data_IF_293020663050
#
_entry.id   IF_293020663050
#
_cell.length_a   1.000
_cell.length_b   1.000
_cell.length_c   1.000
_cell.angle_alpha   90.00
_cell.angle_beta   90.00
_cell.angle_gamma   90.00
#
_symmetry.space_group_name_H-M   'P 1'
#
loop_
_entity.id
_entity.type
_entity.pdbx_description
1 polymer ?
#
# COMPACT_ATOMS: atom_id res chain seq x y z
N UNK A 1 25.63 0.26 2.00
CA UNK A 1 25.92 1.51 0.56
C UNK A 1 24.59 1.68 -0.06
N UNK A 2 23.38 2.10 -0.04
CA UNK A 2 22.26 3.08 -0.58
C UNK A 2 23.01 3.05 -2.17
N UNK A 3 22.68 2.70 -2.71
CA UNK A 3 22.85 3.02 -4.57
C UNK A 3 22.15 4.12 -4.82
N UNK A 4 22.33 4.92 -4.99
CA UNK A 4 21.52 5.66 -5.93
C UNK A 4 21.41 4.96 -7.50
N UNK A 5 20.09 4.11 -7.55
CA UNK A 5 19.11 3.90 -8.42
C UNK A 5 18.40 4.77 -8.87
N UNK A 6 18.51 5.00 -10.61
CA UNK A 6 17.61 5.46 -11.13
C UNK A 6 16.18 4.53 -11.40
N UNK A 7 15.38 5.24 -11.34
CA UNK A 7 13.55 4.56 -10.84
C UNK A 7 13.76 3.91 -12.14
N UNK A 8 12.82 3.07 -11.89
CA UNK A 8 12.60 2.04 -13.00
C UNK A 8 11.40 2.96 -13.83
N UNK A 9 11.72 2.54 -14.97
CA UNK A 9 10.45 3.12 -16.05
C UNK A 9 8.78 2.73 -15.92
N UNK A 10 8.80 1.84 -15.30
CA UNK A 10 7.54 0.78 -14.76
C UNK A 10 7.02 0.57 -12.98
N UNK A 11 6.58 1.79 -12.39
CA UNK A 11 5.92 1.48 -10.64
C UNK A 11 5.20 0.54 -10.53
N UNK A 12 4.99 -0.61 -9.58
CA UNK A 12 3.59 -1.27 -9.49
C UNK A 12 2.67 -0.39 -8.60
N UNK A 13 3.03 0.54 -7.86
CA UNK A 13 2.14 1.52 -7.52
C UNK A 13 3.15 2.73 -7.09
N UNK A 14 2.02 3.65 -6.35
CA UNK A 14 2.89 4.88 -5.60
C UNK A 14 1.42 5.12 -4.41
N UNK A 15 2.56 5.51 -3.60
CA UNK A 15 1.52 5.34 -2.04
C UNK A 15 0.05 6.67 -2.47
N UNK A 16 -0.91 6.81 -2.06
CA UNK A 16 -2.21 7.08 -2.17
C UNK A 16 -3.16 7.63 -1.63
N UNK A 17 -2.72 7.70 -0.13
CA UNK A 17 -3.20 7.70 1.17
C UNK A 17 -2.24 8.51 2.36
N UNK A 18 -2.79 9.28 2.66
CA UNK A 18 -2.31 9.77 4.25
C UNK A 18 -2.67 9.51 5.13
N UNK A 19 -1.94 8.44 6.21
CA UNK A 19 -2.49 8.05 7.41
C UNK A 19 -2.24 8.91 8.79
N UNK A 20 -0.82 9.26 8.48
CA UNK A 20 -0.76 10.17 9.60
C UNK A 20 0.36 10.96 9.29
N UNK A 21 0.58 12.31 10.23
CA UNK A 21 1.66 12.83 9.94
C UNK A 21 2.26 13.83 10.95
N UNK A 22 3.30 13.56 11.49
CA UNK A 22 4.22 14.48 12.76
C UNK A 22 5.08 15.42 12.16
N UNK A 23 4.80 16.37 12.02
CA UNK A 23 6.20 17.61 11.69
C UNK A 23 6.85 17.47 13.26
N UNK A 24 8.38 17.61 12.93
CA UNK A 24 9.26 17.62 13.75
C UNK A 24 9.53 18.48 14.41
N UNK A 25 10.66 18.97 14.81
CA UNK A 25 10.98 20.25 15.71
C UNK A 25 12.72 20.51 15.11
N UNK A 26 13.03 21.71 14.76
CA UNK A 26 11.90 22.62 13.75
C UNK A 26 11.12 22.14 12.64
N UNK A 27 9.74 22.50 12.10
CA UNK A 27 9.39 22.01 11.65
C UNK A 27 9.48 22.70 10.56
N UNK A 28 8.55 22.51 9.12
CA UNK A 28 8.55 22.24 7.87
C UNK A 28 8.05 24.24 8.02
N UNK A 29 8.30 24.87 7.26
CA UNK A 29 7.71 25.97 6.61
C UNK A 29 6.02 25.30 6.02
N UNK A 30 5.08 26.72 5.89
CA UNK A 30 4.32 26.24 6.02
C UNK A 30 3.97 25.58 4.24
N UNK A 31 4.21 25.73 3.45
CA UNK A 31 4.46 25.62 2.29
C UNK A 31 5.10 24.01 1.74
N UNK A 32 5.58 23.29 3.02
CA UNK A 32 6.67 22.02 3.12
C UNK A 32 5.26 21.57 3.73
N UNK A 33 4.26 21.57 4.35
CA UNK A 33 3.55 21.20 5.82
C UNK A 33 2.91 20.14 4.99
N UNK A 34 2.15 19.84 3.74
CA UNK A 34 1.24 19.62 3.23
C UNK A 34 1.45 17.83 2.99
N UNK A 35 0.98 16.78 3.49
CA UNK A 35 1.82 15.44 3.34
C UNK A 35 0.78 14.97 2.21
N UNK A 36 -0.14 15.39 1.54
CA UNK A 36 -0.68 14.96 0.18
C UNK A 36 0.28 14.81 -0.98
N UNK A 37 1.26 16.33 -0.93
CA UNK A 37 2.41 16.30 -1.66
C UNK A 37 3.76 14.71 -1.71
N UNK A 38 3.55 13.93 -1.02
CA UNK A 38 4.13 13.12 -1.33
C UNK A 38 3.29 11.96 -1.41
N UNK A 39 2.17 11.89 -2.12
CA UNK A 39 1.04 11.11 -2.69
C UNK A 39 1.20 11.09 -4.44
N UNK A 40 1.39 9.50 -4.97
CA UNK A 40 1.29 9.91 -6.22
C UNK A 40 2.66 9.39 -7.00
N UNK A 41 3.02 9.60 -8.52
CA UNK A 41 4.28 9.49 -8.92
C UNK A 41 5.21 10.26 -8.40
N UNK A 42 6.19 10.84 -8.31
CA UNK A 42 7.19 12.09 -8.74
C UNK A 42 6.69 12.62 -9.48
N UNK A 43 6.70 14.13 -9.09
CA UNK A 43 6.69 15.20 -10.08
C UNK A 43 7.48 16.16 -9.42
N UNK A 44 8.59 16.14 -9.17
CA UNK A 44 9.53 17.40 -8.93
C UNK A 44 10.11 18.06 -9.72
N UNK A 45 10.38 19.16 -10.27
CA UNK A 45 10.81 19.30 -11.20
C UNK A 45 12.08 20.66 -10.65
N UNK A 46 13.70 20.20 -10.92
CA UNK A 46 14.04 21.18 -10.65
C UNK A 46 14.26 22.47 -10.88
N UNK A 47 13.81 22.77 -11.67
CA UNK A 47 13.95 24.40 -12.53
C UNK A 47 12.46 24.95 -11.82
N UNK A 48 12.01 24.64 -10.21
CA UNK A 48 10.54 25.61 -9.64
C UNK A 48 11.29 25.45 -7.95
N UNK A 49 12.29 25.18 -7.70
CA UNK A 49 13.22 25.57 -6.01
C UNK A 49 12.08 26.29 -5.54
N UNK A 50 11.34 27.38 -5.88
CA UNK A 50 10.57 28.21 -5.10
C UNK A 50 9.12 27.81 -4.68
N UNK A 51 8.78 26.51 -4.83
CA UNK A 51 7.52 25.57 -4.37
C UNK A 51 7.87 24.37 -4.20
N UNK A 52 8.53 23.79 -3.54
CA UNK A 52 8.94 22.73 -3.16
C UNK A 52 7.18 21.67 -3.48
N UNK A 53 6.61 20.73 -4.26
CA UNK A 53 5.76 20.02 -4.28
C UNK A 53 6.57 18.80 -3.61
N UNK A 54 6.68 18.73 -2.36
CA UNK A 54 7.15 17.64 -1.72
C UNK A 54 6.69 17.88 -0.05
N UNK A 55 6.62 16.68 0.58
CA UNK A 55 6.35 17.58 1.99
C UNK A 55 7.94 16.94 2.36
N UNK A 56 7.78 18.30 3.52
CA UNK A 56 9.05 18.27 4.52
C UNK A 56 8.94 17.85 5.91
N UNK A 57 9.56 16.59 6.18
CA UNK A 57 9.14 16.18 7.62
C UNK A 57 9.24 16.90 8.76
N UNK A 58 10.30 17.62 8.57
CA UNK A 58 10.74 18.73 10.16
C UNK A 58 11.33 17.41 10.50
N UNK A 59 12.79 18.37 11.34
CA UNK A 59 14.23 18.03 11.81
C UNK A 59 13.34 16.59 12.98
N UNK A 60 13.64 15.33 13.09
CA UNK A 60 12.50 14.05 13.78
C UNK A 60 11.35 14.27 13.53
N UNK A 61 10.61 14.60 12.46
CA UNK A 61 9.35 14.31 11.87
C UNK A 61 9.45 12.90 11.21
N UNK A 62 8.08 12.59 10.78
CA UNK A 62 6.89 11.27 10.34
C UNK A 62 5.83 11.57 9.48
N UNK A 63 6.13 10.51 8.46
CA UNK A 63 4.60 10.63 7.73
C UNK A 63 4.61 8.84 7.35
N UNK A 64 3.47 8.89 7.70
CA UNK A 64 2.76 7.41 7.13
C UNK A 64 2.05 7.49 6.59
N UNK A 65 2.40 6.72 5.40
CA UNK A 65 1.71 6.62 3.70
C UNK A 65 0.86 5.25 3.57
N UNK A 66 0.37 5.17 3.02
CA UNK A 66 -0.86 3.89 2.48
C UNK A 66 -0.64 3.50 1.13
N UNK A 67 -0.79 2.60 0.46
CA UNK A 67 -1.52 1.84 -0.83
C UNK A 67 -2.69 1.19 -0.84
N UNK A 68 -3.76 1.95 -0.95
CA UNK A 68 -5.17 1.94 -1.42
C UNK A 68 -4.99 0.63 -2.47
N UNK A 69 -4.51 0.81 -3.69
CA UNK A 69 -4.89 -0.04 -4.93
C UNK A 69 -3.61 -1.28 -5.17
N UNK A 70 -2.25 -0.71 -4.05
CA UNK A 70 -0.95 -1.16 -4.68
C UNK A 70 -0.94 -2.18 -3.07
N UNK A 71 -0.26 -2.86 -2.82
CA UNK A 71 0.85 -3.70 -2.17
C UNK A 71 2.35 -3.82 -2.09
N UNK A 72 3.29 -3.30 -0.71
CA UNK A 72 4.44 -4.14 -0.75
C UNK A 72 4.82 -5.26 -0.75
N UNK A 73 5.56 -6.20 -1.77
CA UNK A 73 5.98 -7.31 -1.54
C UNK A 73 7.33 -7.57 -2.00
N UNK A 74 8.00 -8.92 -1.16
CA UNK A 74 9.04 -8.83 -1.54
C UNK A 74 9.42 -9.63 -3.23
N UNK A 75 10.21 -9.11 -3.93
CA UNK A 75 10.70 -9.55 -5.48
C UNK A 75 12.11 -9.65 -5.77
N UNK A 76 13.19 -10.31 -6.60
CA UNK A 76 14.10 -10.62 -6.66
C UNK A 76 14.51 -8.84 -7.10
N UNK A 77 15.61 -8.30 -6.24
CA UNK A 77 16.16 -6.70 -5.74
C UNK A 77 15.22 -5.93 -5.55
N UNK A 78 15.18 -4.45 -5.83
CA UNK A 78 14.54 -3.61 -4.77
C UNK A 78 13.12 -3.54 -4.71
N UNK A 79 12.78 -3.35 -3.97
CA UNK A 79 11.10 -3.45 -3.99
C UNK A 79 10.51 -2.16 -3.77
N UNK A 80 10.81 -1.13 -3.30
CA UNK A 80 10.55 0.17 -1.85
C UNK A 80 11.46 1.02 -2.30
N UNK A 81 10.89 2.13 -3.21
CA UNK A 81 11.95 3.38 -3.55
C UNK A 81 11.05 4.72 -2.79
N UNK A 82 12.07 5.54 -2.34
CA UNK A 82 11.67 6.57 -1.70
C UNK A 82 12.16 7.83 -2.77
N UNK A 83 11.37 8.64 -3.12
CA UNK A 83 11.83 9.86 -3.58
C UNK A 83 12.36 11.17 -3.05
N UNK A 84 13.32 11.28 -2.22
CA UNK A 84 13.28 12.55 -1.31
C UNK A 84 14.20 13.24 -2.35
N UNK A 85 14.21 14.30 -2.07
CA UNK A 85 14.63 15.67 -3.14
C UNK A 85 15.09 16.84 -2.10
N UNK A 86 15.68 17.83 -2.81
CA UNK A 86 16.33 19.03 -2.05
C UNK A 86 17.71 18.88 -2.42
N UNK A 87 18.30 19.84 -1.52
CA UNK A 87 19.54 20.26 -1.89
C UNK A 87 20.28 19.97 -0.90
N UNK A 88 19.89 19.25 0.22
CA UNK A 88 20.20 18.41 1.98
C UNK A 88 19.91 17.02 1.24
N UNK A 89 20.63 16.09 1.63
CA UNK A 89 20.67 14.58 1.70
C UNK A 89 19.99 14.08 3.00
N UNK A 90 18.82 14.11 3.52
CA UNK A 90 18.70 13.48 4.36
C UNK A 90 18.38 11.65 5.37
N UNK A 91 19.27 11.28 6.17
CA UNK A 91 18.85 10.39 6.27
C UNK A 91 17.52 9.66 6.67
N UNK A 92 16.83 8.65 6.35
CA UNK A 92 15.65 8.31 7.26
C UNK A 92 15.61 6.89 7.63
N UNK A 93 14.51 6.68 9.00
CA UNK A 93 14.54 5.54 9.50
C UNK A 93 12.74 5.34 8.55
N UNK A 94 13.34 3.38 7.94
CA UNK A 94 11.80 3.32 7.18
C UNK A 94 11.26 1.67 7.97
N UNK A 95 10.38 1.99 8.26
CA UNK A 95 9.29 0.97 8.48
C UNK A 95 8.08 0.04 7.63
N UNK A 96 7.75 -0.70 7.47
CA UNK A 96 6.54 -1.73 6.93
C UNK A 96 5.64 -2.20 7.68
N UNK A 97 4.42 -2.05 7.31
CA UNK A 97 3.45 -2.60 7.90
C UNK A 97 2.33 -3.08 6.75
N UNK A 98 1.56 -4.43 7.26
CA UNK A 98 0.40 -4.94 7.10
C UNK A 98 -0.69 -4.33 7.16
N UNK A 99 -1.02 -4.14 8.28
CA UNK A 99 -1.69 -3.53 9.22
C UNK A 99 -2.37 -2.40 10.07
N UNK A 100 -0.88 -1.80 9.75
CA UNK A 100 -0.85 -0.23 10.42
C UNK A 100 -1.03 -0.47 11.62
N UNK A 101 -0.33 -1.70 12.68
CA UNK A 101 0.26 -1.50 14.28
C UNK A 101 1.43 -2.33 14.14
N UNK A 102 1.28 -3.25 13.30
CA UNK A 102 2.95 -4.08 13.92
C UNK A 102 3.46 -3.66 12.65
N UNK A 103 4.91 -2.87 13.01
CA UNK A 103 5.85 -2.61 12.11
C UNK A 103 7.02 -3.44 11.67
N UNK A 104 7.94 -3.71 10.79
CA UNK A 104 8.95 -3.93 10.72
C UNK A 104 9.84 -3.45 10.24
N UNK A 105 10.96 -2.87 10.90
CA UNK A 105 11.88 -1.74 10.09
C UNK A 105 12.91 -2.41 9.07
N UNK A 106 12.73 -1.96 8.42
CA UNK A 106 13.80 -2.17 7.17
C UNK A 106 15.06 -1.22 6.73
N UNK A 107 15.08 -0.44 7.82
CA UNK A 107 16.42 0.02 8.17
C UNK A 107 16.41 1.51 7.90
N UNK A 108 17.70 1.84 7.06
CA UNK A 108 18.02 3.38 7.02
C UNK A 108 17.92 3.53 5.49
N UNK A 109 17.21 4.79 4.91
CA UNK A 109 16.95 5.34 4.05
C UNK A 109 18.90 6.11 4.00
N UNK A 110 19.62 6.35 2.63
CA UNK A 110 20.86 7.25 3.09
C UNK A 110 19.96 8.77 3.24
N UNK A 111 18.84 8.83 2.19
CA UNK A 111 18.62 9.90 1.30
C UNK A 111 18.74 10.20 0.06
N UNK A 112 17.83 11.33 -0.30
CA UNK A 112 17.96 11.35 -1.92
C UNK A 112 16.92 9.97 -2.42
N UNK A 113 16.60 10.08 -4.16
CA UNK A 113 16.51 9.44 -4.62
C UNK A 113 16.61 7.66 -4.22
N UNK A 114 16.19 7.04 -3.56
CA UNK A 114 17.12 5.23 -2.76
C UNK A 114 15.74 4.17 -2.92
N UNK A 115 16.61 3.30 -2.97
CA UNK A 115 15.90 2.09 -3.08
C UNK A 115 16.21 1.21 -2.36
N UNK A 116 14.94 0.00 -1.70
CA UNK A 116 15.20 -0.84 -0.27
C UNK A 116 14.27 -2.22 -0.92
N UNK A 117 15.75 -2.70 -0.89
CA UNK A 117 15.18 -4.20 -0.83
C UNK A 117 14.81 -4.98 0.53
N UNK A 118 13.54 -5.40 0.85
CA UNK A 118 12.92 -6.21 1.71
C UNK A 118 13.08 -7.39 1.98
N UNK A 119 14.22 -7.93 1.34
CA UNK A 119 13.95 -9.96 1.27
C UNK A 119 14.67 -9.84 2.93
N UNK A 120 15.42 -9.19 3.28
CA UNK A 120 16.04 -10.16 4.87
C UNK A 120 15.46 -9.41 5.76
N UNK A 121 14.50 -8.95 5.95
CA UNK A 121 13.44 -8.30 6.90
C UNK A 121 12.46 -8.75 6.96
N UNK A 122 11.81 -9.57 5.54
CA UNK A 122 10.13 -10.19 5.79
C UNK A 122 10.31 -11.77 5.17
N UNK A 123 9.20 -12.31 5.77
CA UNK A 123 8.64 -13.70 5.52
C UNK A 123 8.55 -14.06 3.68
N UNK A 124 8.88 -15.07 3.29
CA UNK A 124 8.02 -15.02 1.77
C UNK A 124 6.98 -14.63 1.67
N UNK A 125 6.36 -13.79 0.47
CA UNK A 125 5.05 -13.73 0.27
C UNK A 125 4.56 -13.30 1.26
N UNK A 126 5.31 -12.21 2.46
CA UNK A 126 4.34 -11.22 3.00
C UNK A 126 3.84 -10.23 2.02
N UNK A 127 3.01 -9.00 2.78
CA UNK A 127 2.81 -8.05 2.25
C UNK A 127 2.35 -7.07 2.68
N UNK A 128 2.55 -5.99 2.55
CA UNK A 128 2.84 -4.61 3.21
C UNK A 128 1.92 -3.58 2.39
N UNK A 129 0.85 -2.76 3.26
CA UNK A 129 0.27 -1.92 2.83
C UNK A 129 0.56 -0.25 3.45
N UNK A 130 0.86 -0.32 4.39
CA UNK A 130 1.82 0.90 4.76
C UNK A 130 3.27 1.33 5.13
N UNK A 131 3.86 2.37 4.91
CA UNK A 131 5.36 2.63 4.86
C UNK A 131 5.60 3.94 5.86
N UNK A 132 5.60 4.25 6.72
CA UNK A 132 6.37 5.00 7.72
C UNK A 132 7.84 5.12 7.33
N UNK A 133 8.02 6.70 7.50
CA UNK A 133 9.12 7.26 7.29
C UNK A 133 9.52 8.73 8.56
N UNK A 134 10.74 8.38 8.93
CA UNK A 134 10.74 9.11 9.97
C UNK A 134 12.18 9.81 9.34
N UNK A 135 12.09 11.16 9.87
CA UNK A 135 13.46 11.49 9.48
C UNK A 135 14.63 11.73 11.04
N UNK A 136 15.94 11.26 10.41
CA UNK A 136 16.75 11.28 11.12
C UNK A 136 17.98 12.49 11.97
N UNK A 137 17.10 12.62 13.13
CA UNK A 137 17.38 14.04 13.61
C UNK A 137 18.99 14.66 13.41
N UNK A 138 18.99 16.08 13.20
CA UNK A 138 20.35 16.29 13.07
C UNK A 138 20.41 17.97 14.26
N UNK A 139 22.16 17.78 13.97
CA UNK A 139 22.31 19.27 14.88
C UNK A 139 22.28 20.06 14.08
N UNK A 140 21.92 21.54 13.99
CA UNK A 140 21.97 21.97 13.43
C UNK A 140 20.74 22.85 11.91
N UNK A 141 19.66 21.79 12.42
CA UNK A 141 18.30 21.72 11.76
C UNK A 141 17.30 23.07 12.25
N UNK A 142 17.99 24.10 13.03
CA UNK A 142 17.72 25.77 13.79
C UNK A 142 17.99 26.49 12.62
N UNK A 143 18.96 26.34 11.65
CA UNK A 143 18.71 27.49 11.02
C UNK A 143 18.63 26.82 9.40
N UNK A 144 18.11 25.63 9.23
CA UNK A 144 17.57 25.33 8.28
C UNK A 144 15.85 25.71 7.93
N UNK A 145 15.45 26.46 6.96
CA UNK A 145 14.48 26.77 6.06
C UNK A 145 13.44 25.61 5.76
N UNK A 146 14.02 24.18 6.00
CA UNK A 146 13.16 23.14 4.84
C UNK A 146 14.31 22.10 6.15
N UNK A 147 13.70 21.75 7.00
CA UNK A 147 14.53 21.07 8.22
C UNK A 147 14.03 19.50 8.07
N UNK A 148 14.70 18.42 7.87
CA UNK A 148 14.17 17.09 7.51
C UNK A 148 13.95 16.40 6.19
N UNK A 149 13.52 15.87 6.10
CA UNK A 149 13.72 14.80 4.75
C UNK A 149 12.50 15.37 3.72
N UNK A 150 12.37 15.68 2.73
CA UNK A 150 11.63 16.48 1.64
C UNK A 150 11.01 14.74 1.04
N UNK A 151 10.16 14.60 0.94
CA UNK A 151 9.34 13.81 0.57
C UNK A 151 8.22 13.83 -1.05
N UNK A 152 9.01 13.19 -2.18
CA UNK A 152 8.25 14.01 -3.31
C UNK A 152 7.26 12.39 -3.79
N UNK A 153 7.72 11.44 -3.59
CA UNK A 153 6.68 10.29 -3.37
C UNK A 153 7.20 9.00 -3.17
N UNK A 154 6.78 8.22 -3.30
CA UNK A 154 6.72 6.83 -2.23
C UNK A 154 6.22 5.61 -3.19
N UNK A 155 7.28 4.47 -3.58
CA UNK A 155 6.39 3.85 -4.69
C UNK A 155 6.90 2.44 -4.69
N UNK A 156 6.61 1.63 -5.17
CA UNK A 156 6.65 0.17 -4.71
C UNK A 156 6.94 -0.52 -6.43
N UNK A 157 7.78 -1.60 -6.55
CA UNK A 157 8.02 -1.87 -7.58
C UNK A 157 7.79 -3.37 -8.33
N UNK A 158 7.32 -4.67 -7.08
CA UNK A 158 6.71 -5.52 -6.99
C UNK A 158 4.88 -5.53 -6.27
N UNK A 159 4.28 -4.53 -6.96
CA UNK A 159 2.95 -3.97 -6.41
C UNK A 159 2.08 -4.95 -6.73
N UNK A 160 1.78 -6.00 -6.21
CA UNK A 160 0.32 -6.78 -6.35
C UNK A 160 -1.03 -5.51 -6.49
N UNK A 161 -1.32 -4.95 -7.71
CA UNK A 161 -2.76 -4.75 -8.06
C UNK A 161 -3.99 -5.02 -6.78
N UNK A 162 -4.11 -4.39 -5.92
CA UNK A 162 -5.39 -4.82 -5.49
C UNK A 162 -6.66 -4.20 -5.63
N UNK A 163 -7.52 -5.50 -5.73
CA UNK A 163 -9.29 -4.66 -6.28
C UNK A 163 -9.82 -5.39 -5.03
N UNK A 164 -10.30 -3.91 -4.15
CA UNK A 164 -11.17 -4.06 -3.32
C UNK A 164 -12.82 -4.50 -3.93
N UNK A 165 -13.38 -5.00 -3.83
CA UNK A 165 -15.23 -5.29 -3.87
C UNK A 165 -15.67 -5.53 -3.03
N UNK A 166 -16.59 -4.22 -2.55
CA UNK A 166 -17.71 -4.63 -1.47
C UNK A 166 -18.91 -5.91 -1.64
N UNK A 167 -18.53 -6.53 -0.47
CA UNK A 167 -19.72 -7.37 -0.17
C UNK A 167 -21.25 -7.19 -0.88
N UNK A 168 -21.56 -6.45 -0.39
CA UNK A 168 -22.98 -5.35 -1.09
C UNK A 168 -23.22 -5.58 -2.45
N UNK A 169 -21.77 -5.12 -3.62
CA UNK A 169 -21.68 -5.36 -4.89
C UNK A 169 -22.36 -6.76 -5.24
N UNK A 170 -20.99 -7.79 -4.67
CA UNK A 170 -20.90 -9.23 -5.56
C UNK A 170 -21.53 -10.16 -4.74
N UNK A 171 -22.75 -10.33 -3.78
CA UNK A 171 -23.26 -11.05 -2.73
C UNK A 171 -24.52 -10.54 -2.48
N UNK A 172 -25.65 -11.64 -2.67
CA UNK A 172 -27.01 -11.29 -1.76
C UNK A 172 -26.58 -11.31 -0.88
N UNK A 173 -28.00 -10.73 0.19
CA UNK A 173 -27.94 -10.65 1.34
C UNK A 173 -27.37 -11.57 2.37
N UNK A 174 -26.31 -11.85 3.08
CA UNK A 174 -26.11 -12.84 4.00
C UNK A 174 -25.72 -14.03 3.43
N UNK A 175 -25.38 -13.86 2.22
CA UNK A 175 -25.42 -15.24 1.08
C UNK A 175 -23.61 -14.97 0.53
N UNK A 176 -23.08 -16.29 0.22
CA UNK A 176 -21.98 -16.19 -0.84
C UNK A 176 -22.63 -16.85 -2.23
N UNK A 177 -23.56 -16.26 -2.24
CA UNK A 177 -24.10 -16.59 -3.72
C UNK A 177 -23.80 -15.50 -4.68
N UNK A 178 -23.33 -15.34 -5.42
CA UNK A 178 -22.86 -14.10 -6.40
C UNK A 178 -24.55 -13.00 -6.34
N UNK A 179 -24.06 -12.25 -6.67
CA UNK A 179 -25.22 -11.55 -7.34
C UNK A 179 -25.65 -11.15 -8.61
N UNK A 180 -26.65 -11.35 -9.67
CA UNK A 180 -26.38 -11.24 -11.12
C UNK A 180 -25.99 -9.44 -10.85
N UNK A 181 -25.65 -8.81 -10.21
CA UNK A 181 -24.63 -7.42 -10.41
C UNK A 181 -23.24 -7.28 -10.04
N UNK A 182 -22.87 -8.67 -9.75
CA UNK A 182 -21.32 -9.08 -9.24
C UNK A 182 -20.46 -8.77 -10.58
N UNK A 183 -21.68 -9.20 -11.57
CA UNK A 183 -21.00 -9.72 -13.43
C UNK A 183 -19.75 -8.58 -14.00
N UNK A 184 -20.48 -7.45 -13.92
CA UNK A 184 -19.83 -6.19 -14.70
C UNK A 184 -18.62 -5.94 -13.93
N UNK A 185 -18.44 -5.64 -12.72
CA UNK A 185 -17.40 -5.94 -11.26
C UNK A 185 -16.19 -6.61 -11.43
N UNK A 186 -16.56 -7.88 -11.64
CA UNK A 186 -15.88 -9.24 -11.83
C UNK A 186 -15.09 -9.19 -13.44
N UNK A 187 -16.30 -9.15 -14.24
CA UNK A 187 -15.80 -9.17 -15.50
C UNK A 187 -14.04 -7.69 -15.70
N UNK A 188 -14.58 -6.77 -15.24
CA UNK A 188 -12.94 -5.52 -15.54
C UNK A 188 -12.39 -6.35 -14.30
N UNK A 189 -12.36 -6.81 -13.66
CA UNK A 189 -11.29 -7.72 -13.09
C UNK A 189 -10.30 -8.67 -13.91
N UNK A 190 -11.26 -9.60 -14.78
CA UNK A 190 -10.71 -10.79 -15.46
C UNK A 190 -9.98 -9.64 -16.50
N UNK A 191 -10.58 -8.50 -17.23
CA UNK A 191 -9.96 -7.91 -18.14
C UNK A 191 -8.44 -7.12 -17.69
N UNK A 192 -8.54 -6.72 -16.11
CA UNK A 192 -7.04 -6.57 -16.19
C UNK A 192 -5.65 -8.00 -15.70
N UNK A 193 -6.20 -9.32 -15.54
CA UNK A 193 -5.88 -10.41 -15.56
C UNK A 193 -5.17 -11.25 -16.33
N UNK A 194 -6.45 -11.04 -17.65
CA UNK A 194 -6.47 -11.81 -18.81
C UNK A 194 -4.79 -11.65 -19.58
N UNK A 195 -4.68 -11.00 -19.57
CA UNK A 195 -3.42 -10.18 -20.29
C UNK A 195 -2.00 -10.35 -20.01
N UNK A 196 -1.89 -10.44 -18.72
CA UNK A 196 -1.13 -10.45 -17.63
C UNK A 196 -0.34 -11.92 -17.82
N UNK A 197 0.05 -13.28 -18.26
CA UNK A 197 0.30 -14.80 -18.27
C UNK A 197 0.89 -14.50 -16.99
N UNK A 198 2.02 -14.08 -16.52
CA UNK A 198 2.85 -14.06 -15.66
C UNK A 198 2.25 -13.65 -14.05
N UNK A 199 0.88 -13.88 -14.08
CA UNK A 199 0.02 -12.86 -12.97
C UNK A 199 0.21 -13.85 -11.86
N UNK A 200 0.32 -14.38 -10.46
CA UNK A 200 -0.47 -14.88 -9.52
C UNK A 200 -1.56 -14.20 -8.66
N UNK A 201 -2.62 -14.42 -8.50
CA UNK A 201 -3.95 -14.48 -7.94
C UNK A 201 -4.50 -14.39 -6.93
N UNK A 202 -4.70 -13.90 -5.75
CA UNK A 202 -5.31 -14.21 -4.31
C UNK A 202 -6.64 -13.77 -4.10
N UNK A 203 -7.59 -14.44 -4.37
CA UNK A 203 -8.85 -13.85 -3.75
C UNK A 203 -8.96 -14.13 -2.24
N UNK A 204 -9.16 -12.71 -1.42
CA UNK A 204 -9.26 -12.66 0.01
C UNK A 204 -10.42 -12.50 0.39
N UNK A 205 -10.97 -13.28 1.08
CA UNK A 205 -12.39 -12.53 1.60
C UNK A 205 -12.27 -11.94 2.90
N UNK A 206 -13.14 -11.08 3.36
CA UNK A 206 -13.32 -10.30 4.54
C UNK A 206 -14.31 -10.48 4.93
N UNK A 207 -14.76 -9.93 6.20
CA UNK A 207 -15.89 -9.82 7.03
C UNK A 207 -16.03 -8.57 8.50
N UNK A 208 -17.04 -7.99 8.70
CA UNK A 208 -16.88 -7.07 9.74
C UNK A 208 -17.43 -8.25 11.20
N UNK A 209 -16.93 -7.39 11.99
CA UNK A 209 -17.42 -8.20 13.43
C UNK A 209 -18.55 -8.38 13.70
N UNK A 210 -19.67 -8.53 13.16
CA UNK A 210 -20.75 -9.89 13.44
C UNK A 210 -20.87 -10.96 12.91
N UNK A 211 -21.35 -11.78 14.14
CA UNK A 211 -21.14 -12.88 14.44
C UNK A 211 -20.21 -13.41 15.17
N UNK A 212 -19.86 -14.82 15.08
CA UNK A 212 -18.81 -15.33 16.04
C UNK A 212 -17.33 -15.57 14.55
N UNK A 213 -16.47 -15.97 15.18
CA UNK A 213 -15.22 -15.94 14.57
C UNK A 213 -15.11 -16.62 13.04
N UNK A 214 -15.80 -18.13 14.02
CA UNK A 214 -15.50 -19.09 13.38
C UNK A 214 -16.81 -18.96 11.91
N UNK A 215 -17.81 -18.68 12.43
CA UNK A 215 -19.16 -17.59 10.98
C UNK A 215 -18.54 -16.86 10.20
N UNK A 216 -17.65 -16.09 10.83
CA UNK A 216 -16.73 -15.23 9.75
C UNK A 216 -15.85 -16.06 8.84
N UNK A 217 -14.95 -16.16 9.85
CA UNK A 217 -14.12 -17.06 8.83
C UNK A 217 -14.63 -18.20 7.89
N UNK A 218 -15.52 -18.87 7.81
CA UNK A 218 -16.08 -19.57 7.12
C UNK A 218 -16.88 -18.92 5.70
N UNK A 219 -17.76 -17.81 6.54
CA UNK A 219 -18.26 -17.22 5.53
C UNK A 219 -17.43 -16.42 4.64
N UNK A 220 -16.22 -16.49 4.84
CA UNK A 220 -15.03 -15.50 4.37
C UNK A 220 -14.11 -16.31 2.89
N UNK A 221 -14.27 -17.37 3.78
CA UNK A 221 -13.26 -18.29 2.88
C UNK A 221 -14.80 -18.79 1.38
N UNK A 222 -15.94 -18.83 1.60
CA UNK A 222 -16.65 -19.43 0.72
C UNK A 222 -16.80 -18.21 -0.16
N UNK A 223 -17.09 -16.92 0.55
CA UNK A 223 -17.20 -15.88 -0.55
C UNK A 223 -16.04 -15.87 -1.34
N UNK A 224 -14.90 -15.90 -0.81
CA UNK A 224 -13.35 -15.78 -1.60
C UNK A 224 -13.36 -17.39 -3.03
N UNK A 225 -14.03 -18.55 -2.26
CA UNK A 225 -14.03 -19.60 -3.48
C UNK A 225 -15.20 -19.02 -4.52
N UNK A 226 -15.98 -18.44 -4.30
CA UNK A 226 -17.24 -18.03 -5.11
C UNK A 226 -16.43 -17.00 -6.21
N UNK A 227 -16.06 -16.66 -5.43
CA UNK A 227 -15.13 -15.21 -6.38
C UNK A 227 -14.39 -15.99 -7.23
N UNK A 228 -13.24 -16.76 -7.17
CA UNK A 228 -12.09 -17.49 -7.77
C UNK A 228 -13.36 -18.59 -8.79
N UNK A 229 -13.99 -19.17 -8.79
CA UNK A 229 -14.83 -20.23 -9.54
C UNK A 229 -15.38 -19.08 -10.55
N UNK A 230 -16.06 -17.66 -10.19
CA UNK A 230 -16.67 -16.82 -11.48
C UNK A 230 -14.79 -16.78 -12.00
N UNK A 231 -14.28 -16.16 -11.78
CA UNK A 231 -13.09 -16.19 -12.75
C UNK A 231 -12.25 -17.09 -13.76
N UNK A 232 -12.44 -18.44 -13.04
CA UNK A 232 -12.01 -19.46 -13.90
C UNK A 232 -13.49 -20.33 -14.53
N UNK A 233 -14.27 -19.78 -14.58
CA UNK A 233 -15.39 -19.50 -15.79
C UNK A 233 -15.04 -18.65 -16.70
N UNK A 234 -14.76 -17.61 -16.56
CA UNK A 234 -13.96 -16.06 -17.15
C UNK A 234 -13.15 -16.69 -17.98
N UNK A 235 -11.57 -18.25 -17.70
CA UNK A 235 -10.85 -18.27 -18.52
C UNK A 235 -9.81 -18.44 -18.14
N UNK A 236 -9.44 -17.95 -16.72
CA UNK A 236 -8.24 -17.30 -15.54
C UNK A 236 -8.31 -19.21 -15.17
N UNK A 237 -6.78 -19.40 -15.51
CA UNK A 237 -5.92 -20.85 -14.96
C UNK A 237 -6.21 -20.62 -13.27
N UNK A 238 -6.65 -22.01 -13.00
CA UNK A 238 -7.24 -22.31 -11.59
C UNK A 238 -5.52 -21.97 -10.46
N UNK A 239 -4.42 -23.19 -11.44
CA UNK A 239 -3.43 -23.01 -10.88
C UNK A 239 -2.63 -21.11 -10.94
N UNK A 240 -3.22 -20.17 -11.49
CA UNK A 240 -2.96 -18.60 -10.80
C UNK A 240 -3.94 -18.53 -9.63
N UNK A 241 -4.56 -19.09 -9.39
CA UNK A 241 -5.23 -18.80 -8.27
C UNK A 241 -5.60 -19.07 -7.11
N UNK A 242 -5.26 -18.44 -6.08
CA UNK A 242 -5.27 -19.22 -4.27
C UNK A 242 -6.72 -18.20 -3.98
N UNK A 243 -6.89 -19.26 -2.84
CA UNK A 243 -8.06 -18.63 -1.92
C UNK A 243 -8.04 -18.33 -0.88
N UNK A 244 -8.26 -17.46 0.03
CA UNK A 244 -8.28 -17.59 1.50
C UNK A 244 -9.19 -15.99 2.23
N UNK A 245 -9.86 -17.24 3.14
CA UNK A 245 -10.52 -16.09 3.99
C UNK A 245 -10.25 -15.60 5.03
N UNK A 246 -9.94 -14.68 5.81
CA UNK A 246 -9.25 -13.97 7.05
C UNK A 246 -10.92 -13.47 8.03
N UNK A 247 -11.67 -14.05 7.45
CA UNK A 247 -13.04 -13.10 8.57
C UNK A 247 -12.84 -11.77 9.11
N UNK A 248 -13.07 -11.48 9.94
CA UNK A 248 -12.68 -10.17 11.12
C UNK A 248 -11.69 -10.05 11.27
N UNK A 249 -10.29 -10.62 10.92
CA UNK A 249 -9.29 -10.34 11.53
C UNK A 249 -8.23 -9.42 10.57
N UNK A 250 -8.75 -9.10 9.79
CA UNK A 250 -7.77 -7.85 8.83
C UNK A 250 -9.24 -6.79 8.43
N UNK A 251 -9.53 -5.48 9.82
CA UNK A 251 -10.08 -4.82 9.25
C UNK A 251 -9.44 -3.80 8.70
N UNK A 252 -10.18 -2.81 7.53
CA UNK A 252 -9.77 -2.00 7.11
C UNK A 252 -10.78 -0.43 7.26
N UNK A 253 -11.66 -0.67 8.55
CA UNK A 253 -12.49 0.66 8.55
C UNK A 253 -12.43 -0.11 10.18
N UNK A 254 -13.19 1.01 11.29
CA UNK A 254 -13.26 0.92 12.65
C UNK A 254 -15.19 -0.06 12.41
N UNK A 255 -15.11 -1.08 13.40
CA UNK A 255 -16.21 -1.93 13.12
C UNK A 255 -17.30 -1.19 14.49
N UNK A 256 -16.87 0.19 14.81
CA UNK A 256 -17.99 0.69 15.83
C UNK A 256 -18.91 1.40 14.72
N UNK A 257 -18.66 2.07 13.54
CA UNK A 257 -19.37 2.37 12.55
C UNK A 257 -19.77 1.56 11.44
N UNK A 258 -21.28 1.64 10.53
CA UNK A 258 -21.47 0.99 9.57
C UNK A 258 -20.90 1.69 8.59
N UNK A 259 -20.37 2.55 8.62
CA UNK A 259 -19.13 2.83 7.38
C UNK A 259 -18.38 2.25 7.59
N UNK A 260 -17.39 1.97 8.35
CA UNK A 260 -16.42 1.17 8.61
C UNK A 260 -16.79 -0.41 8.68
N UNK A 261 -17.96 -0.90 9.45
CA UNK A 261 -18.22 -1.96 9.02
C UNK A 261 -18.42 -2.85 7.58
N UNK A 262 -19.03 -2.01 6.33
CA UNK A 262 -19.07 -1.81 5.39
C UNK A 262 -17.93 -1.63 4.52
N UNK A 263 -16.66 -1.23 5.14
CA UNK A 263 -15.87 -1.11 4.67
C UNK A 263 -14.48 -2.65 4.79
N UNK A 264 -14.94 -3.00 6.24
CA UNK A 264 -14.67 -4.31 6.06
C UNK A 264 -15.25 -5.70 5.26
N UNK A 265 -16.21 -5.71 4.97
CA UNK A 265 -17.36 -6.66 4.36
C UNK A 265 -16.76 -6.60 2.69
N UNK A 266 -15.77 -7.17 2.78
CA UNK A 266 -15.25 -6.72 1.19
C UNK A 266 -14.81 -8.46 0.82
N UNK A 267 -14.27 -8.60 -0.62
CA UNK A 267 -13.22 -9.55 -1.61
C UNK A 267 -12.02 -8.70 -2.26
N UNK A 268 -11.00 -8.80 -1.42
CA UNK A 268 -9.72 -7.84 -2.74
C UNK A 268 -9.56 -9.17 -3.09
N UNK A 269 -8.92 -8.98 -4.49
CA UNK A 269 -8.26 -9.33 -5.49
C UNK A 269 -6.95 -9.16 -5.69
N UNK A 270 -5.76 -9.73 -5.06
CA UNK A 270 -4.74 -9.78 -5.18
C UNK A 270 -3.83 -9.78 -6.64
N UNK A 271 -3.76 -9.16 -7.48
CA UNK A 271 -2.74 -9.57 -8.49
C UNK A 271 -1.05 -9.16 -7.99
N UNK A 272 -0.61 -10.23 -8.51
CA UNK A 272 0.98 -10.26 -8.22
C UNK A 272 1.66 -10.73 -9.17
N UNK A 273 2.43 -10.29 -9.74
CA UNK A 273 3.72 -10.81 -10.88
C UNK A 273 4.61 -11.70 -10.22
N UNK A 274 4.97 -12.54 -11.17
CA UNK A 274 5.84 -14.10 -10.72
C UNK A 274 7.15 -13.47 -10.79
#
# INVERSE_FOLDING_TARGET
>A
MGHLVAPPTEMGAYADEVIAYQPGIPGPVPEGADPTEALGPPDYQVERWHKPRALTLGNGGSVTLGFSTGVLVDIEGPDLFIFEIGPGVEAMLVDISADGKTWVSVGVAPGGPCAIDIHTYVEPGAAFRYVRIRDVPFSGAESDVWPGADIDAVGVLGGAQRVALPSEVLFELDSDTLAPAAGPALDRVVESIQWRLDTRVAVEGHTDDRGTEAHNQSLSERRAAAVAAYLVSKGIEEERLTTQGFGESRPIGLNDSEIGRKKNRRVEIVIRER
#
